data_IF_775066781791
#
_entry.id   IF_775066781791
#
_cell.length_a   1.000
_cell.length_b   1.000
_cell.length_c   1.000
_cell.angle_alpha   90.00
_cell.angle_beta   90.00
_cell.angle_gamma   90.00
#
_symmetry.space_group_name_H-M   'P 1'
#
loop_
_entity.id
_entity.type
_entity.pdbx_description
1 polymer ?
#
# COMPACT_ATOMS: atom_id res chain seq x y z
N UNK A 1 -24.21 -7.30 -2.30
CA UNK A 1 -24.49 -5.83 -1.86
C UNK A 1 -23.14 -4.90 -1.89
N UNK A 2 -22.36 -5.16 -2.62
CA UNK A 2 -21.13 -4.83 -2.58
C UNK A 2 -20.75 -3.27 -3.89
N UNK A 3 -21.57 -2.93 -4.58
CA UNK A 3 -21.30 -1.77 -5.40
C UNK A 3 -21.98 -0.87 -4.98
N UNK A 4 -22.34 -0.72 -3.74
CA UNK A 4 -22.37 0.64 -3.06
C UNK A 4 -21.36 1.34 -2.14
N UNK A 5 -20.37 0.98 -1.86
CA UNK A 5 -19.08 1.11 -1.53
C UNK A 5 -18.43 2.49 -2.33
N UNK A 6 -18.80 3.32 -2.24
CA UNK A 6 -18.42 4.94 -3.32
C UNK A 6 -17.06 4.82 -3.83
N UNK A 7 -16.47 3.96 -4.63
CA UNK A 7 -15.37 4.40 -4.84
C UNK A 7 -14.67 5.65 -5.05
N UNK A 8 -14.03 6.13 -4.25
CA UNK A 8 -13.36 7.60 -3.58
C UNK A 8 -12.60 8.19 -4.79
N UNK A 9 -12.67 7.55 -5.91
CA UNK A 9 -11.11 8.26 -6.67
C UNK A 9 -12.06 8.62 -7.84
N UNK A 10 -13.14 8.78 -8.19
CA UNK A 10 -14.29 9.14 -9.73
C UNK A 10 -13.94 10.49 -9.82
N UNK A 11 -13.70 11.17 -9.03
CA UNK A 11 -14.03 12.88 -9.00
C UNK A 11 -12.43 13.67 -8.77
N UNK A 12 -11.57 14.70 -9.66
CA UNK A 12 -11.08 15.39 -9.25
C UNK A 12 -11.01 16.06 -7.49
N UNK A 13 -9.69 16.09 -6.96
CA UNK A 13 -9.26 16.95 -5.96
C UNK A 13 -9.98 18.44 -5.71
N UNK A 14 -11.23 18.95 -4.65
CA UNK A 14 -11.21 19.90 -4.82
C UNK A 14 -10.68 21.09 -4.75
N UNK A 15 -9.23 21.15 -4.55
CA UNK A 15 -8.52 21.99 -5.25
C UNK A 15 -8.57 22.21 -6.65
N UNK A 16 -8.99 21.25 -7.23
CA UNK A 16 -8.82 21.58 -8.35
C UNK A 16 -10.66 21.76 -9.33
N UNK A 17 -11.02 21.45 -8.54
CA UNK A 17 -12.83 22.09 -9.12
C UNK A 17 -13.21 23.46 -8.83
N UNK A 18 -13.92 24.08 -9.66
CA UNK A 18 -14.39 25.15 -9.74
C UNK A 18 -14.74 25.74 -9.05
N UNK A 19 -14.84 26.87 -7.93
CA UNK A 19 -15.75 27.33 -7.15
C UNK A 19 -17.17 27.12 -7.13
N UNK A 20 -17.51 27.06 -8.52
CA UNK A 20 -18.72 26.78 -8.95
C UNK A 20 -19.53 25.13 -8.72
N UNK A 21 -18.70 24.95 -8.87
CA UNK A 21 -18.77 23.31 -8.19
C UNK A 21 -19.06 22.74 -7.26
N UNK A 22 -18.29 23.53 -6.18
CA UNK A 22 -18.14 23.15 -4.74
C UNK A 22 -19.39 23.12 -4.25
N UNK A 23 -20.46 23.73 -4.26
CA UNK A 23 -21.82 23.61 -3.82
C UNK A 23 -22.12 21.94 -4.16
N UNK A 24 -22.26 21.47 -5.34
CA UNK A 24 -22.18 20.17 -5.57
C UNK A 24 -21.70 19.23 -5.21
N UNK A 25 -20.59 19.44 -5.07
CA UNK A 25 -19.11 18.47 -4.20
C UNK A 25 -20.38 18.10 -2.48
N UNK A 26 -20.18 20.02 -1.74
CA UNK A 26 -20.89 19.78 -0.39
C UNK A 26 -22.09 19.26 -0.62
N UNK A 27 -23.19 18.89 -1.58
CA UNK A 27 -24.13 18.13 -1.40
C UNK A 27 -24.27 16.85 -1.71
N UNK A 28 -23.20 16.44 -2.45
CA UNK A 28 -22.90 15.14 -2.67
C UNK A 28 -22.16 14.04 -1.55
N UNK A 29 -21.56 15.07 -0.66
CA UNK A 29 -20.69 14.86 0.50
C UNK A 29 -21.38 14.76 1.67
N UNK A 30 -22.64 16.03 1.73
CA UNK A 30 -23.73 15.93 2.81
C UNK A 30 -24.77 14.21 2.64
N UNK A 31 -24.78 13.73 1.33
CA UNK A 31 -26.15 12.78 0.83
C UNK A 31 -25.32 11.33 1.19
N UNK A 32 -23.84 11.25 1.54
CA UNK A 32 -23.00 9.97 1.71
C UNK A 32 -22.67 10.33 2.76
N UNK A 33 -22.74 11.06 3.75
CA UNK A 33 -22.41 11.20 4.72
C UNK A 33 -24.01 10.73 5.79
N UNK A 34 -25.29 10.98 5.44
CA UNK A 34 -26.46 10.62 5.76
C UNK A 34 -26.60 9.01 5.47
N UNK A 35 -25.80 8.69 4.37
CA UNK A 35 -26.48 6.87 4.10
C UNK A 35 -25.08 6.63 4.58
N UNK A 36 -24.24 6.70 4.87
CA UNK A 36 -22.96 5.80 5.88
C UNK A 36 -23.13 6.51 7.55
N UNK A 37 -24.13 7.23 7.73
CA UNK A 37 -24.50 7.62 9.28
C UNK A 37 -25.91 6.32 9.43
N UNK A 38 -26.62 6.53 8.56
CA UNK A 38 -27.97 5.51 8.42
C UNK A 38 -27.61 4.44 8.04
N UNK A 39 -26.39 3.43 7.44
CA UNK A 39 -26.24 2.48 7.29
C UNK A 39 -24.89 1.63 8.59
N UNK A 40 -24.41 2.59 8.98
CA UNK A 40 -23.83 2.17 10.67
C UNK A 40 -25.18 2.03 11.60
N UNK A 41 -25.84 3.12 11.55
CA UNK A 41 -26.61 3.05 13.19
C UNK A 41 -27.36 1.71 12.42
N UNK A 42 -28.27 1.25 11.55
CA UNK A 42 -28.67 -0.02 11.69
C UNK A 42 -27.98 -1.68 10.48
N UNK A 43 -26.51 -0.98 10.55
CA UNK A 43 -26.02 -2.08 10.54
C UNK A 43 -26.84 -3.36 10.73
N UNK A 44 -26.95 -4.26 11.81
CA UNK A 44 -27.39 -5.33 12.39
C UNK A 44 -28.95 -5.36 11.42
N UNK A 45 -29.64 -4.94 11.04
CA UNK A 45 -31.10 -4.71 10.36
C UNK A 45 -30.80 -4.92 8.83
N UNK A 46 -29.33 -4.56 8.38
CA UNK A 46 -29.16 -4.55 6.88
C UNK A 46 -28.08 -5.53 6.72
N UNK A 47 -27.69 -6.18 7.23
CA UNK A 47 -26.40 -7.30 6.89
C UNK A 47 -27.80 -8.00 6.46
N UNK A 48 -27.13 -9.33 5.93
CA UNK A 48 -27.47 -10.69 5.19
C UNK A 48 -28.06 -12.16 6.48
N UNK A 49 -27.59 -11.72 7.64
CA UNK A 49 -27.34 -12.46 8.79
C UNK A 49 -28.56 -12.06 9.80
N UNK A 50 -28.85 -10.59 9.63
CA UNK A 50 -29.70 -10.08 10.83
C UNK A 50 -30.99 -10.74 10.99
N UNK A 51 -31.12 -12.82 10.73
CA UNK A 51 -32.34 -12.82 11.19
C UNK A 51 -31.88 -13.87 12.06
N UNK A 52 -30.33 -14.66 12.28
CA UNK A 52 -29.52 -15.36 12.57
C UNK A 52 -29.21 -14.31 14.06
N UNK A 53 -28.70 -13.00 13.64
CA UNK A 53 -28.23 -12.46 14.85
C UNK A 53 -29.60 -12.37 15.66
N UNK A 54 -30.79 -11.98 15.43
CA UNK A 54 -31.95 -11.56 16.00
C UNK A 54 -32.23 -12.84 16.92
N UNK A 55 -32.33 -13.97 16.44
CA UNK A 55 -32.77 -15.35 17.01
C UNK A 55 -31.67 -15.64 18.44
N UNK A 56 -29.97 -15.12 17.61
CA UNK A 56 -29.33 -15.47 19.10
C UNK A 56 -29.62 -14.54 19.71
N UNK A 57 -29.86 -13.12 20.20
CA UNK A 57 -30.38 -12.15 21.21
C UNK A 57 -31.48 -13.02 21.42
N UNK A 58 -32.71 -13.12 21.23
CA UNK A 58 -34.00 -14.12 21.61
C UNK A 58 -33.11 -15.25 23.02
N UNK A 59 -32.63 -16.11 21.99
CA UNK A 59 -32.13 -17.47 23.02
C UNK A 59 -31.38 -16.81 24.09
N UNK A 60 -30.35 -15.86 24.16
CA UNK A 60 -29.46 -15.06 25.22
C UNK A 60 -30.48 -14.36 26.27
N UNK A 61 -31.88 -13.42 25.65
CA UNK A 61 -32.43 -12.79 26.56
C UNK A 61 -33.34 -14.00 27.35
N UNK A 62 -34.00 -14.89 26.45
CA UNK A 62 -34.20 -16.15 27.30
C UNK A 62 -33.60 -16.75 28.51
N UNK A 63 -32.47 -16.98 28.30
CA UNK A 63 -31.61 -17.70 29.48
C UNK A 63 -31.63 -16.68 30.21
N UNK A 64 -31.02 -15.21 29.76
CA UNK A 64 -31.34 -14.23 31.02
C UNK A 64 -32.53 -14.24 31.92
N UNK A 65 -33.25 -13.96 31.16
CA UNK A 65 -34.62 -14.15 31.94
C UNK A 65 -34.92 -15.05 33.17
N UNK A 66 -34.80 -16.68 32.72
CA UNK A 66 -34.75 -17.68 32.98
C UNK A 66 -33.59 -17.46 34.44
N UNK A 67 -32.62 -17.24 34.09
CA UNK A 67 -31.38 -17.01 35.39
C UNK A 67 -32.33 -16.07 35.94
N UNK A 68 -32.85 -15.04 35.80
CA UNK A 68 -33.63 -13.74 37.05
C UNK A 68 -34.59 -14.57 37.65
N UNK A 69 -35.30 -15.83 37.48
CA UNK A 69 -36.29 -15.94 37.93
C UNK A 69 -37.52 -15.38 37.85
N UNK A 70 -38.08 -14.69 36.01
CA UNK A 70 -38.72 -14.21 35.43
C UNK A 70 -39.26 -15.44 34.64
N UNK A 71 -40.54 -14.95 33.99
CA UNK A 71 -40.98 -15.90 32.42
C UNK A 71 -40.38 -15.05 31.36
N UNK A 72 -39.42 -16.51 30.84
CA UNK A 72 -38.89 -15.53 29.29
C UNK A 72 -39.60 -15.62 28.08
N UNK A 73 -41.12 -15.87 28.03
CA UNK A 73 -42.24 -15.47 27.54
C UNK A 73 -42.99 -14.16 27.27
N UNK A 74 -42.39 -13.41 28.86
CA UNK A 74 -42.40 -11.87 29.04
C UNK A 74 -41.32 -11.02 28.14
N UNK A 75 -40.25 -11.80 27.60
CA UNK A 75 -39.59 -10.64 27.19
C UNK A 75 -39.74 -10.45 25.80
N UNK A 76 -39.54 -9.37 25.30
CA UNK A 76 -39.96 -8.43 24.04
C UNK A 76 -39.07 -9.41 22.97
N UNK A 77 -39.07 -9.80 21.79
CA UNK A 77 -38.85 -10.62 20.89
C UNK A 77 -38.14 -9.49 19.81
N UNK A 78 -37.01 -9.89 19.74
CA UNK A 78 -36.05 -8.90 19.29
C UNK A 78 -36.26 -9.47 17.21
N UNK A 79 -36.16 -10.38 17.44
CA UNK A 79 -36.93 -11.43 16.09
C UNK A 79 -38.04 -10.83 15.25
N UNK A 80 -39.21 -10.29 16.02
CA UNK A 80 -40.28 -9.33 16.08
C UNK A 80 -40.10 -8.17 15.99
N UNK A 81 -38.94 -7.62 16.70
CA UNK A 81 -39.01 -5.65 16.32
C UNK A 81 -38.01 -6.05 15.22
N UNK A 82 -37.36 -7.12 14.96
CA UNK A 82 -36.48 -6.63 13.67
C UNK A 82 -37.12 -6.85 12.41
N UNK A 83 -38.07 -7.89 12.09
CA UNK A 83 -38.76 -8.52 11.32
C UNK A 83 -39.84 -6.69 10.53
N UNK A 84 -40.29 -6.41 11.38
CA UNK A 84 -40.97 -5.24 11.28
C UNK A 84 -40.68 -4.37 11.19
N UNK A 85 -39.61 -3.61 11.38
CA UNK A 85 -38.38 -2.73 11.23
C UNK A 85 -37.64 -2.79 10.03
N UNK A 86 -36.98 -4.29 9.76
CA UNK A 86 -36.17 -4.14 8.71
C UNK A 86 -36.67 -3.45 7.54
N UNK A 87 -38.00 -3.84 6.49
CA UNK A 87 -38.42 -3.18 5.68
C UNK A 87 -38.78 -1.69 5.48
N UNK A 88 -38.52 -1.37 6.76
CA UNK A 88 -38.35 0.61 7.04
C UNK A 88 -36.98 0.54 6.48
N UNK A 89 -36.19 -0.10 7.18
CA UNK A 89 -34.82 0.48 6.98
C UNK A 89 -34.60 0.34 6.04
N UNK A 90 -34.23 -1.03 5.20
CA UNK A 90 -34.18 -1.25 3.59
C UNK A 90 -34.90 -0.05 2.57
N UNK A 91 -36.08 0.54 2.96
CA UNK A 91 -36.99 1.25 2.16
C UNK A 91 -35.98 2.56 2.26
N UNK A 92 -36.06 2.83 3.64
CA UNK A 92 -35.29 4.27 3.71
C UNK A 92 -33.87 4.18 3.02
N UNK A 93 -32.94 2.76 3.45
CA UNK A 93 -31.61 2.81 2.66
C UNK A 93 -31.56 2.74 0.92
N UNK A 94 -32.97 2.37 0.54
CA UNK A 94 -32.62 2.40 -1.04
C UNK A 94 -33.08 3.99 -1.18
N UNK A 95 -33.73 4.81 -0.85
CA UNK A 95 -33.86 6.54 -0.96
C UNK A 95 -32.70 7.12 -1.07
N UNK A 96 -31.72 7.22 -0.01
CA UNK A 96 -30.78 7.26 0.16
C UNK A 96 -29.44 6.97 -0.25
N UNK A 97 -29.62 5.76 -0.95
CA UNK A 97 -28.44 5.41 -2.37
C UNK A 97 -28.89 6.13 -3.39
N UNK A 98 -30.70 6.18 -3.82
CA UNK A 98 -31.17 6.76 -4.90
C UNK A 98 -30.37 8.63 -4.97
N UNK A 99 -30.62 9.31 -3.79
CA UNK A 99 -29.83 10.34 -3.41
C UNK A 99 -28.81 10.87 -4.06
N UNK A 100 -27.74 9.89 -2.91
CA UNK A 100 -26.67 9.43 -3.56
C UNK A 100 -25.69 9.77 -4.89
N UNK A 101 -27.10 8.92 -5.43
CA UNK A 101 -26.18 8.46 -7.15
C UNK A 101 -27.16 9.50 -7.77
N UNK A 102 -27.96 10.28 -7.81
CA UNK A 102 -28.83 11.49 -7.90
C UNK A 102 -27.67 12.63 -7.92
N UNK A 103 -27.05 12.85 -6.86
CA UNK A 103 -26.32 13.82 -6.29
C UNK A 103 -24.21 13.29 -6.91
N UNK A 104 -24.40 12.45 -6.68
CA UNK A 104 -22.95 12.07 -8.15
C UNK A 104 -22.87 12.35 -9.30
N UNK A 105 -24.14 11.93 -9.95
CA UNK A 105 -24.47 12.50 -11.22
C UNK A 105 -24.55 13.55 -11.67
N UNK A 106 -25.16 14.38 -10.47
CA UNK A 106 -25.20 15.82 -11.31
C UNK A 106 -23.52 16.24 -11.26
N UNK A 107 -23.07 16.37 -10.49
CA UNK A 107 -21.72 16.45 -10.10
C UNK A 107 -20.84 16.09 -11.17
N UNK A 108 -20.88 14.95 -11.43
CA UNK A 108 -19.67 14.02 -12.45
C UNK A 108 -20.15 14.85 -13.95
N UNK A 109 -21.44 15.24 -13.84
CA UNK A 109 -22.31 16.12 -15.37
C UNK A 109 -21.77 17.18 -15.98
N UNK A 110 -21.36 17.70 -14.15
CA UNK A 110 -21.03 19.33 -13.80
C UNK A 110 -19.75 19.41 -14.43
N UNK A 111 -18.88 18.18 -13.39
CA UNK A 111 -17.23 18.23 -13.78
C UNK A 111 -16.93 18.01 -15.21
N UNK A 112 -17.34 17.16 -15.82
CA UNK A 112 -16.95 17.18 -17.83
C UNK A 112 -17.10 18.07 -18.39
N UNK A 113 -18.25 18.94 -17.96
CA UNK A 113 -18.10 20.35 -19.04
C UNK A 113 -16.83 21.34 -18.78
N UNK A 114 -16.27 21.21 -17.34
CA UNK A 114 -14.66 22.15 -16.55
C UNK A 114 -13.86 21.10 -16.82
N UNK A 115 -13.79 20.15 -17.19
CA UNK A 115 -12.06 19.52 -18.07
C UNK A 115 -11.35 19.82 -18.13
N UNK A 116 -11.32 20.70 -19.42
CA UNK A 116 -10.27 21.54 -20.05
C UNK A 116 -9.60 22.39 -19.09
N UNK A 117 -10.72 23.28 -18.07
CA UNK A 117 -10.17 23.67 -17.28
C UNK A 117 -9.76 23.22 -15.90
N UNK A 118 -9.80 22.11 -15.59
CA UNK A 118 -8.98 21.11 -14.67
C UNK A 118 -8.25 20.65 -14.71
N UNK A 119 -8.00 20.01 -16.30
CA UNK A 119 -6.58 19.95 -16.82
C UNK A 119 -5.96 20.97 -16.89
N UNK A 120 -6.33 22.14 -17.56
CA UNK A 120 -5.02 23.50 -17.63
C UNK A 120 -4.55 24.01 -15.82
N UNK A 121 -5.59 23.80 -14.74
CA UNK A 121 -5.26 23.75 -13.72
C UNK A 121 -3.49 22.72 -13.20
N UNK A 122 -4.19 21.50 -13.56
CA UNK A 122 -3.59 20.52 -13.24
C UNK A 122 -1.94 20.54 -13.52
N UNK A 123 -1.85 21.07 -14.71
CA UNK A 123 -0.67 21.15 -15.88
C UNK A 123 0.80 21.91 -14.72
N UNK A 124 0.47 22.89 -14.51
CA UNK A 124 1.55 23.59 -13.68
C UNK A 124 1.96 22.80 -12.54
N UNK A 125 1.06 22.36 -11.62
CA UNK A 125 1.41 20.87 -10.56
C UNK A 125 2.21 20.03 -11.14
N UNK A 126 1.94 19.66 -12.27
CA UNK A 126 2.56 18.16 -12.45
C UNK A 126 4.38 19.19 -13.01
N UNK A 127 4.15 19.80 -14.03
CA UNK A 127 5.28 21.00 -14.47
C UNK A 127 6.24 21.43 -13.02
N UNK A 128 5.49 21.23 -11.76
CA UNK A 128 6.22 21.91 -10.66
C UNK A 128 7.07 20.63 -10.30
N UNK A 129 6.21 19.55 -10.05
CA UNK A 129 6.79 17.98 -9.63
C UNK A 129 7.74 17.19 -10.19
N UNK A 130 7.53 17.72 -11.89
CA UNK A 130 8.50 16.98 -12.51
C UNK A 130 9.58 17.95 -12.15
N UNK A 131 9.50 19.49 -12.21
CA UNK A 131 10.89 19.49 -12.11
C UNK A 131 11.57 19.31 -10.60
N UNK A 132 10.61 19.50 -9.69
CA UNK A 132 11.45 18.93 -8.10
C UNK A 132 11.71 17.66 -8.12
N UNK A 133 11.24 16.73 -8.81
CA UNK A 133 11.95 14.99 -9.88
C UNK A 133 13.23 15.32 -10.09
N UNK A 134 13.52 16.54 -11.35
CA UNK A 134 14.71 16.32 -12.06
C UNK A 134 15.56 16.66 -10.89
N UNK A 135 15.40 17.61 -9.82
CA UNK A 135 16.21 18.18 -8.81
C UNK A 135 16.61 17.23 -8.19
N UNK A 136 15.61 16.42 -7.09
CA UNK A 136 16.19 15.32 -6.93
C UNK A 136 17.03 14.16 -7.49
N UNK A 137 16.42 13.64 -9.07
CA UNK A 137 17.14 12.79 -9.21
C UNK A 137 18.47 13.03 -9.47
N UNK A 138 18.99 14.22 -9.81
CA UNK A 138 20.39 15.09 -9.92
C UNK A 138 21.15 15.27 -8.54
N UNK A 139 20.81 15.00 -7.79
CA UNK A 139 21.01 15.86 -6.29
C UNK A 139 22.02 14.03 -6.03
N UNK A 140 20.50 12.86 -5.97
CA UNK A 140 20.50 11.49 -6.03
C UNK A 140 21.47 11.47 -7.16
N UNK A 141 22.07 11.49 -8.13
CA UNK A 141 23.45 11.06 -9.06
C UNK A 141 24.56 11.68 -8.34
N UNK A 142 24.39 13.23 -8.16
CA UNK A 142 25.50 13.46 -7.77
C UNK A 142 26.47 13.26 -6.17
N UNK A 143 25.37 12.48 -4.99
CA UNK A 143 25.68 11.66 -4.08
C UNK A 143 26.30 10.82 -5.02
N UNK A 144 25.43 9.98 -5.65
CA UNK A 144 26.11 8.55 -5.58
C UNK A 144 27.82 8.75 -6.48
N UNK A 145 27.85 9.84 -7.56
CA UNK A 145 29.29 10.36 -7.89
C UNK A 145 30.57 10.01 -6.57
N UNK A 146 29.76 10.65 -5.76
CA UNK A 146 30.68 11.30 -4.67
C UNK A 146 30.86 9.87 -3.76
N UNK A 147 29.64 9.00 -3.81
CA UNK A 147 30.02 8.21 -3.15
C UNK A 147 31.06 6.84 -3.92
N UNK A 148 31.29 7.26 -5.30
CA UNK A 148 32.55 5.90 -5.56
C UNK A 148 33.68 6.36 -5.95
N UNK A 149 33.77 8.10 -5.66
CA UNK A 149 34.78 8.85 -6.10
C UNK A 149 35.24 8.33 -4.09
N UNK A 150 34.66 8.18 -3.31
CA UNK A 150 35.21 7.88 -2.14
C UNK A 150 35.29 6.19 -2.32
N UNK A 151 35.11 5.03 -2.66
CA UNK A 151 35.48 3.89 -2.88
C UNK A 151 36.43 4.09 -3.75
N UNK A 152 37.22 4.71 -4.18
CA UNK A 152 38.14 4.64 -5.42
C UNK A 152 39.37 5.03 -4.25
N UNK A 153 39.03 6.32 -3.32
CA UNK A 153 40.35 6.61 -2.60
C UNK A 153 40.44 5.29 -1.41
N UNK A 154 39.17 4.75 -1.05
CA UNK A 154 39.45 3.69 -0.05
C UNK A 154 40.19 2.11 -0.41
N UNK A 155 40.30 2.03 -2.07
CA UNK A 155 40.58 0.60 -2.50
C UNK A 155 42.14 1.52 -3.21
N UNK A 156 42.30 2.37 -3.03
CA UNK A 156 43.70 3.20 -3.33
C UNK A 156 44.67 2.67 -1.61
N UNK A 157 43.82 3.54 -0.76
CA UNK A 157 44.21 3.31 0.58
C UNK A 157 44.98 1.72 0.67
N UNK A 158 43.57 0.72 0.45
CA UNK A 158 43.64 -0.89 0.48
C UNK A 158 44.93 -1.45 0.05
N UNK A 159 44.92 -0.96 -1.06
CA UNK A 159 46.24 -1.32 -1.99
C UNK A 159 47.58 -1.16 -1.41
N UNK A 160 47.80 -0.25 -0.76
CA UNK A 160 48.75 1.12 -0.31
C UNK A 160 48.96 0.22 0.59
N UNK A 161 48.29 -0.09 1.84
CA UNK A 161 47.95 -0.10 3.37
C UNK A 161 48.13 -1.74 3.46
N UNK A 162 47.39 -2.70 2.73
CA UNK A 162 47.06 -4.16 2.76
C UNK A 162 48.16 -5.07 1.75
N UNK A 163 48.73 -4.04 0.26
CA UNK A 163 48.90 -5.19 -0.61
C UNK A 163 50.00 -4.96 -0.65
N UNK A 164 51.20 -3.36 -0.57
CA UNK A 164 51.93 -2.84 -0.78
C UNK A 164 52.07 -2.46 -1.85
N UNK A 165 50.89 -2.03 -2.83
CA UNK A 165 51.22 -1.83 -4.10
C UNK A 165 51.32 -0.15 -4.10
N UNK A 166 51.74 0.47 -4.87
CA UNK A 166 52.06 1.74 -4.86
C UNK A 166 51.48 2.28 -5.95
N UNK A 167 50.28 1.96 -6.17
CA UNK A 167 49.25 2.61 -7.54
C UNK A 167 49.30 3.95 -7.45
N UNK A 168 49.19 5.19 -8.91
CA UNK A 168 49.18 6.15 -8.89
C UNK A 168 47.71 6.77 -8.22
N UNK A 169 47.59 7.14 -7.01
CA UNK A 169 46.16 8.14 -7.25
C UNK A 169 46.12 9.66 -7.48
N UNK A 170 44.93 9.58 -8.39
CA UNK A 170 44.48 10.77 -8.81
C UNK A 170 43.71 11.69 -7.37
N UNK A 171 44.69 12.67 -7.19
CA UNK A 171 44.38 13.66 -6.10
C UNK A 171 43.29 14.53 -6.29
N UNK A 172 42.15 14.84 -5.78
CA UNK A 172 40.72 15.01 -6.09
C UNK A 172 39.82 14.58 -7.31
N UNK A 173 40.15 13.79 -7.27
CA UNK A 173 38.10 13.20 -7.86
C UNK A 173 37.36 13.13 -6.97
N UNK A 174 36.59 13.76 -7.45
CA UNK A 174 35.55 14.45 -6.84
C UNK A 174 34.42 13.48 -7.06
N UNK A 175 34.25 12.60 -8.01
CA UNK A 175 33.16 12.30 -8.93
C UNK A 175 33.37 11.18 -9.79
N UNK A 176 33.05 9.78 -9.36
CA UNK A 176 33.40 8.64 -9.72
C UNK A 176 32.28 7.86 -9.97
N UNK A 177 31.77 6.52 -10.67
CA UNK A 177 30.60 5.77 -10.68
C UNK A 177 31.10 4.43 -9.51
N UNK A 178 30.03 4.45 -8.63
CA UNK A 178 30.47 3.16 -7.67
C UNK A 178 30.39 2.21 -8.64
N UNK A 179 31.41 1.08 -8.03
CA UNK A 179 31.44 -0.15 -8.47
C UNK A 179 32.40 -1.32 -7.15
N UNK A 180 32.03 -2.49 -7.60
CA UNK A 180 32.16 -3.45 -5.87
C UNK A 180 33.84 -3.71 -6.07
N UNK A 181 34.37 -4.55 -5.17
CA UNK A 181 35.64 -4.17 -4.53
C UNK A 181 36.71 -4.75 -6.04
N UNK A 182 35.67 -5.78 -7.49
CA UNK A 182 37.13 -5.68 -8.14
C UNK A 182 37.33 -5.10 -9.68
N UNK A 183 36.17 -3.84 -9.12
CA UNK A 183 36.06 -2.91 -9.87
C UNK A 183 35.57 -2.83 -11.34
N UNK A 184 34.15 -3.84 -10.95
CA UNK A 184 32.95 -3.92 -11.73
C UNK A 184 31.88 -3.36 -11.23
N UNK A 185 30.28 -3.12 -12.07
CA UNK A 185 29.61 -2.84 -11.79
C UNK A 185 28.82 -3.88 -11.07
N UNK A 186 27.75 -3.35 -9.65
CA UNK A 186 27.18 -4.41 -9.17
C UNK A 186 26.47 -5.12 -9.78
N UNK A 187 26.35 -6.42 -9.77
CA UNK A 187 24.87 -6.80 -10.56
C UNK A 187 23.90 -7.77 -9.57
N UNK A 188 22.78 -8.50 -9.44
CA UNK A 188 22.07 -9.40 -9.16
C UNK A 188 22.71 -10.37 -9.20
N UNK A 189 22.17 -11.69 -8.79
CA UNK A 189 21.97 -12.88 -8.54
C UNK A 189 21.96 -13.72 -9.89
N UNK A 190 21.33 -12.94 -10.91
CA UNK A 190 20.97 -12.95 -12.29
C UNK A 190 21.90 -12.40 -13.13
N UNK A 191 23.15 -11.56 -12.51
CA UNK A 191 23.87 -10.99 -13.25
C UNK A 191 23.07 -9.45 -14.26
N UNK A 192 22.18 -9.11 -13.44
CA UNK A 192 21.20 -7.95 -13.73
C UNK A 192 21.72 -6.87 -13.19
N UNK A 193 22.16 -5.24 -13.67
CA UNK A 193 22.36 -4.53 -13.17
C UNK A 193 21.16 -4.07 -11.32
N UNK A 194 21.95 -4.03 -10.97
CA UNK A 194 21.04 -3.61 -9.41
C UNK A 194 20.20 -1.99 -9.51
N UNK A 195 19.44 -1.98 -9.59
CA UNK A 195 18.93 -0.63 -9.48
C UNK A 195 19.79 0.47 -8.42
N UNK A 196 19.75 1.68 -8.61
CA UNK A 196 20.61 2.58 -7.91
C UNK A 196 19.77 2.89 -6.57
N UNK A 197 20.37 2.77 -5.83
CA UNK A 197 20.05 3.76 -4.46
C UNK A 197 20.80 2.45 -3.62
N UNK A 198 19.93 2.45 -2.31
CA UNK A 198 20.28 1.57 -1.41
C UNK A 198 20.47 0.09 -1.27
N UNK A 199 20.11 -0.89 -2.68
CA UNK A 199 20.04 -1.88 -2.67
C UNK A 199 21.91 -2.17 -3.14
N UNK A 200 22.16 -1.12 -4.37
CA UNK A 200 23.76 -0.87 -4.83
C UNK A 200 24.66 -0.53 -3.97
N UNK A 201 24.16 0.42 -3.33
CA UNK A 201 25.26 1.01 -1.57
C UNK A 201 25.35 -0.79 -0.95
N UNK A 202 24.36 -1.48 -0.46
CA UNK A 202 24.44 -2.45 0.22
C UNK A 202 25.30 -3.64 -0.40
N UNK A 203 24.94 -3.81 -1.84
CA UNK A 203 25.78 -4.51 -2.31
C UNK A 203 27.15 -4.29 -2.72
N UNK A 204 27.50 -3.25 -2.78
CA UNK A 204 28.88 -2.63 -2.82
C UNK A 204 29.74 -3.21 -1.82
N UNK A 205 28.69 -2.79 -0.47
CA UNK A 205 29.38 -2.66 0.98
C UNK A 205 30.00 -3.92 1.46
N UNK A 206 28.67 -4.85 0.71
CA UNK A 206 28.52 -6.08 1.21
C UNK A 206 30.21 -7.23 0.47
N UNK A 207 30.62 -6.29 -1.21
CA UNK A 207 31.63 -6.71 -1.75
C UNK A 207 33.11 -6.67 -0.94
N UNK A 208 33.01 -5.12 -0.35
CA UNK A 208 33.98 -4.88 0.44
C UNK A 208 33.93 -5.23 2.09
N UNK A 209 32.93 -6.12 2.43
CA UNK A 209 32.84 -6.89 3.77
C UNK A 209 32.63 -6.24 4.79
N UNK A 210 31.80 -4.96 4.27
CA UNK A 210 31.50 -3.33 5.47
C UNK A 210 29.95 -3.72 6.24
N UNK A 211 29.58 -4.55 5.58
CA UNK A 211 28.20 -5.18 5.99
C UNK A 211 28.11 -6.43 5.85
N UNK A 212 27.91 -7.25 6.86
CA UNK A 212 27.53 -9.37 7.10
C UNK A 212 26.95 -9.38 5.58
N UNK A 213 27.35 -9.98 4.82
CA UNK A 213 26.31 -10.46 3.96
C UNK A 213 25.51 -11.28 4.61
N UNK A 214 24.09 -11.04 4.41
CA UNK A 214 22.89 -11.86 5.09
C UNK A 214 23.21 -13.19 4.39
N UNK A 215 22.67 -13.98 5.24
CA UNK A 215 23.18 -15.38 4.79
C UNK A 215 21.80 -15.92 3.51
N UNK A 216 22.29 -16.37 2.93
CA UNK A 216 21.51 -16.77 1.63
C UNK A 216 20.91 -18.38 1.54
N UNK A 217 19.60 -18.77 1.41
CA UNK A 217 19.17 -20.36 1.35
C UNK A 217 18.74 -19.91 -0.16
N UNK A 218 19.39 -21.89 -1.00
CA UNK A 218 18.21 -21.69 -1.90
C UNK A 218 16.53 -22.51 -1.82
N UNK A 219 16.21 -21.73 -2.51
CA UNK A 219 14.60 -22.13 -1.87
C UNK A 219 13.91 -22.90 -3.35
N UNK A 220 12.95 -23.74 -3.53
CA UNK A 220 12.21 -24.12 -4.60
C UNK A 220 11.23 -24.02 -4.77
N UNK A 221 10.17 -22.74 -5.46
CA UNK A 221 8.79 -22.65 -5.37
C UNK A 221 7.88 -23.97 -5.72
N UNK A 222 6.96 -23.82 -4.92
CA UNK A 222 6.16 -25.06 -5.06
C UNK A 222 5.00 -24.68 -6.05
N UNK A 223 4.95 -23.29 -6.47
CA UNK A 223 3.93 -22.69 -7.75
C UNK A 223 4.50 -23.29 -9.45
N UNK A 224 5.82 -23.42 -9.07
CA UNK A 224 6.41 -23.35 -10.51
C UNK A 224 7.79 -23.80 -10.72
N UNK A 225 8.35 -24.54 -9.36
CA UNK A 225 9.15 -25.23 -9.47
C UNK A 225 10.87 -24.84 -9.60
N UNK A 226 10.53 -23.37 -9.68
CA UNK A 226 11.58 -22.60 -9.72
C UNK A 226 13.04 -22.40 -8.35
N UNK A 227 14.13 -22.98 -8.67
CA UNK A 227 14.98 -22.76 -7.72
C UNK A 227 15.50 -21.28 -7.80
N UNK A 228 15.13 -20.72 -6.54
CA UNK A 228 15.82 -19.19 -5.91
C UNK A 228 16.28 -18.81 -4.73
N UNK A 229 18.13 -18.28 -5.14
CA UNK A 229 18.74 -18.28 -4.21
C UNK A 229 18.02 -16.89 -4.00
N UNK A 230 17.97 -16.48 -2.62
CA UNK A 230 17.36 -15.29 -2.05
C UNK A 230 17.55 -15.51 -0.35
N UNK A 231 17.54 -13.99 0.59
CA UNK A 231 18.05 -14.08 1.74
C UNK A 231 16.86 -15.02 2.98
N UNK A 232 18.07 -15.60 3.71
CA UNK A 232 17.64 -16.94 4.41
C UNK A 232 16.19 -16.72 5.12
N UNK A 233 16.10 -15.28 5.26
CA UNK A 233 15.07 -15.03 6.40
C UNK A 233 14.06 -14.94 5.42
N UNK A 234 13.77 -14.29 4.33
CA UNK A 234 12.71 -14.29 3.20
C UNK A 234 12.67 -16.04 3.21
N UNK A 235 13.64 -16.85 2.40
CA UNK A 235 13.42 -17.71 2.84
C UNK A 235 12.73 -18.55 3.40
N UNK A 236 12.84 -18.66 4.96
CA UNK A 236 11.96 -19.23 6.21
C UNK A 236 10.66 -18.46 6.24
N UNK A 237 10.28 -17.41 5.75
CA UNK A 237 8.98 -16.84 5.85
C UNK A 237 8.50 -17.83 4.60
N UNK A 238 8.95 -17.78 3.63
CA UNK A 238 8.53 -18.52 2.42
C UNK A 238 7.67 -19.95 2.46
N UNK A 239 9.04 -20.53 3.05
CA UNK A 239 8.60 -21.73 3.43
C UNK A 239 7.90 -22.36 4.76
N UNK A 240 7.95 -21.69 5.96
CA UNK A 240 6.68 -21.64 6.34
C UNK A 240 5.53 -21.24 6.54
N UNK A 241 5.38 -20.21 5.38
CA UNK A 241 3.62 -19.65 4.35
C UNK A 241 3.57 -21.00 3.61
N UNK A 242 4.53 -21.93 3.51
CA UNK A 242 3.80 -23.15 2.38
C UNK A 242 4.08 -22.92 0.95
N UNK A 243 4.33 -21.03 0.59
CA UNK A 243 4.63 -21.37 -0.71
C UNK A 243 6.29 -21.69 -1.24
N UNK A 244 7.27 -22.19 -0.81
CA UNK A 244 8.32 -22.81 -1.11
C UNK A 244 8.38 -23.84 -0.33
N UNK A 245 9.67 -24.61 -0.97
CA UNK A 245 10.60 -25.63 0.52
C UNK A 245 12.20 -25.01 -0.36
N UNK A 246 12.94 -25.58 1.23
CA UNK A 246 14.23 -25.72 1.01
C UNK A 246 14.60 -26.55 -0.40
N UNK A 247 15.34 -25.99 -1.30
CA UNK A 247 16.28 -26.88 -2.17
C UNK A 247 17.39 -28.50 -1.63
N UNK A 248 16.98 -29.08 -2.34
CA UNK A 248 17.89 -30.43 -1.28
C UNK A 248 19.48 -29.75 -2.16
N UNK A 249 20.30 -29.83 -0.74
CA UNK A 249 22.15 -29.53 -0.65
C UNK A 249 21.57 -28.16 -0.54
N UNK A 250 21.31 -27.14 -0.17
CA UNK A 250 21.19 -25.71 -0.18
C UNK A 250 21.96 -26.08 2.12
N UNK A 251 22.66 -25.87 2.34
CA UNK A 251 22.97 -25.84 3.80
C UNK A 251 22.45 -24.58 4.79
N UNK A 252 21.60 -25.03 5.54
CA UNK A 252 20.60 -24.49 6.03
C UNK A 252 21.29 -23.66 7.62
#
# INVERSE_FOLDING_TARGET
MTDIYADTTSLPSRQFLPKALHKLLDARDTAYDKFVEFESEHAALIDSSWEVAALAQDESAGAAAMTAGTDPLDVPSKLEEAQRKRPKVLGALKVLAAEVRRTDAALVAAVRRELPAIEAAAEPVIGSAATAYVVAQAAADAARQRYGASLLLRSWVTEWAKLGLRTDFQDGIAEASPVDVEGHPVTDIDGRAIQRGAAEVNAIDESFGRVVARPKAVIRSLTNGQEIEIQADHAASLVANGSAEYAPGADA
#
